data_IF_828144709490
#
_entry.id   IF_828144709490
#
_cell.length_a   1.000
_cell.length_b   1.000
_cell.length_c   1.000
_cell.angle_alpha   90.00
_cell.angle_beta   90.00
_cell.angle_gamma   90.00
#
_symmetry.space_group_name_H-M   'P 1'
#
loop_
_entity.id
_entity.type
_entity.pdbx_description
1 polymer ?
#
# COMPACT_ATOMS: atom_id res chain seq x y z
N UNK A 1 -13.71 1.46 12.36
CA UNK A 1 -13.22 1.12 10.72
C UNK A 1 -14.19 2.48 9.75
N UNK A 2 -15.55 3.09 10.00
CA UNK A 2 -15.94 4.12 9.20
C UNK A 2 -15.22 5.52 9.29
N UNK A 3 -14.54 5.66 10.04
CA UNK A 3 -13.52 6.57 9.95
C UNK A 3 -12.26 6.80 8.53
N UNK A 4 -11.64 5.31 9.21
CA UNK A 4 -11.09 4.88 8.24
C UNK A 4 -11.06 4.76 6.78
N UNK A 5 -12.14 4.76 6.07
CA UNK A 5 -13.09 4.17 5.11
C UNK A 5 -12.78 5.70 4.75
N UNK A 6 -12.96 6.45 5.60
CA UNK A 6 -13.32 8.08 5.05
C UNK A 6 -11.97 8.97 4.87
N UNK A 7 -11.17 8.41 5.25
CA UNK A 7 -10.17 8.57 4.62
C UNK A 7 -9.56 8.71 3.10
N UNK A 8 -10.19 8.70 2.11
CA UNK A 8 -10.16 9.04 1.00
C UNK A 8 -8.30 9.19 0.40
N UNK A 9 -7.74 10.13 1.21
CA UNK A 9 -6.64 10.28 0.82
C UNK A 9 -5.48 8.80 1.23
N UNK A 10 -5.96 8.22 2.42
CA UNK A 10 -5.24 7.04 2.72
C UNK A 10 -5.52 6.12 1.94
N UNK A 11 -6.83 5.71 1.34
CA UNK A 11 -7.42 4.51 0.30
C UNK A 11 -6.53 5.02 -0.70
N UNK A 12 -6.31 5.72 -0.96
CA UNK A 12 -5.85 6.16 -2.24
C UNK A 12 -4.15 6.09 -2.66
N UNK A 13 -3.96 6.24 -2.18
CA UNK A 13 -2.16 5.83 -1.47
C UNK A 13 -2.13 4.34 -1.47
N UNK A 14 -3.10 3.82 -0.51
CA UNK A 14 -3.00 2.22 -0.52
C UNK A 14 -3.55 1.41 -1.88
N UNK A 15 -4.14 2.16 -2.37
CA UNK A 15 -4.26 1.68 -4.37
C UNK A 15 -3.16 1.93 -5.06
N UNK A 16 -2.84 2.82 -4.98
CA UNK A 16 -1.74 3.63 -5.50
C UNK A 16 -0.58 2.69 -5.65
N UNK A 17 -0.15 2.32 -3.96
CA UNK A 17 0.74 1.28 -3.77
C UNK A 17 0.72 -0.20 -3.87
N UNK A 18 -0.66 -0.59 -4.17
CA UNK A 18 -0.94 -2.01 -4.76
C UNK A 18 -0.39 -1.75 -6.07
N UNK A 19 -1.42 -0.71 -7.07
CA UNK A 19 -0.85 -0.94 -8.08
C UNK A 19 0.79 -0.76 -8.63
N UNK A 20 1.53 0.43 -7.89
CA UNK A 20 2.55 0.39 -7.95
C UNK A 20 3.49 -1.03 -8.30
N UNK A 21 3.41 -1.76 -7.22
CA UNK A 21 4.32 -2.98 -7.22
C UNK A 21 4.82 -3.98 -7.94
N UNK A 22 3.16 -4.27 -8.90
CA UNK A 22 3.44 -5.05 -10.06
C UNK A 22 3.96 -4.06 -11.34
N UNK A 23 3.38 -3.18 -11.42
CA UNK A 23 4.20 -2.32 -12.71
C UNK A 23 5.53 -2.47 -12.49
N UNK A 24 5.92 -1.78 -11.41
CA UNK A 24 7.48 -1.73 -11.34
C UNK A 24 7.95 -3.48 -11.35
N UNK A 25 7.58 -4.40 -10.77
CA UNK A 25 8.14 -5.85 -11.30
C UNK A 25 7.95 -5.95 -12.79
N UNK A 26 6.79 -5.41 -13.12
CA UNK A 26 6.38 -5.73 -14.75
C UNK A 26 7.89 -5.28 -15.64
N UNK A 27 7.98 -3.78 -15.54
CA UNK A 27 8.85 -2.90 -15.61
C UNK A 27 10.04 -3.81 -15.86
N UNK A 28 10.60 -4.35 -14.24
CA UNK A 28 12.02 -4.73 -14.28
C UNK A 28 12.06 -6.27 -14.59
N UNK A 29 10.78 -7.10 -15.11
CA UNK A 29 10.82 -8.52 -15.71
C UNK A 29 11.06 -8.20 -17.61
N UNK A 30 10.57 -6.98 -17.80
CA UNK A 30 10.83 -6.29 -19.08
C UNK A 30 12.17 -5.64 -19.36
N UNK A 31 13.04 -5.36 -18.74
CA UNK A 31 13.95 -4.88 -18.47
C UNK A 31 15.30 -6.13 -18.16
N UNK A 32 14.80 -7.14 -18.34
CA UNK A 32 15.83 -8.37 -17.98
C UNK A 32 16.03 -8.61 -16.72
N UNK A 33 15.84 -7.72 -15.61
CA UNK A 33 16.85 -7.33 -14.11
C UNK A 33 15.36 -7.84 -13.21
N UNK A 34 14.96 -9.31 -13.71
CA UNK A 34 14.07 -10.05 -12.83
C UNK A 34 14.63 -11.28 -12.49
N UNK A 35 14.97 -11.47 -11.19
CA UNK A 35 15.50 -12.76 -10.70
C UNK A 35 15.10 -13.61 -10.46
N UNK A 36 13.60 -13.88 -11.28
CA UNK A 36 12.78 -15.02 -11.24
C UNK A 36 12.29 -15.46 -9.90
N UNK A 37 12.61 -14.79 -8.90
CA UNK A 37 11.97 -14.78 -7.57
C UNK A 37 10.96 -15.38 -7.16
N UNK A 38 10.34 -14.57 -7.76
CA UNK A 38 8.54 -14.53 -7.79
C UNK A 38 8.05 -14.77 -9.29
N UNK A 39 6.40 -15.54 -9.24
CA UNK A 39 5.71 -15.82 -10.15
C UNK A 39 4.78 -14.61 -10.13
N UNK A 40 4.52 -14.19 -11.44
CA UNK A 40 3.55 -12.98 -11.95
C UNK A 40 2.06 -12.67 -11.04
N UNK A 41 1.93 -13.87 -10.93
CA UNK A 41 0.80 -14.27 -10.06
C UNK A 41 0.63 -13.99 -8.21
N UNK A 42 2.10 -14.21 -7.89
CA UNK A 42 2.61 -13.81 -6.38
C UNK A 42 2.83 -12.77 -6.85
N UNK A 43 3.35 -11.93 -7.17
CA UNK A 43 3.51 -9.86 -7.35
C UNK A 43 2.22 -9.31 -7.01
N UNK A 44 1.38 -10.09 -8.01
CA UNK A 44 -0.05 -9.37 -7.83
C UNK A 44 -0.59 -9.45 -6.59
N UNK A 45 -0.53 -10.67 -5.52
CA UNK A 45 -0.85 -10.87 -4.67
C UNK A 45 0.39 -10.11 -3.53
N UNK A 46 1.10 -10.05 -3.40
CA UNK A 46 1.98 -9.10 -2.76
C UNK A 46 2.20 -7.67 -2.71
N UNK A 47 1.48 -7.37 -4.15
CA UNK A 47 1.40 -6.05 -4.17
C UNK A 47 -0.24 -5.26 -3.44
N UNK A 48 -1.00 -6.26 -3.66
CA UNK A 48 -2.30 -6.08 -2.83
C UNK A 48 -2.06 -6.45 -1.47
N UNK A 49 -1.64 -7.14 -0.86
CA UNK A 49 -1.44 -7.30 0.98
C UNK A 49 -0.41 -5.89 1.12
N UNK A 50 0.82 -5.72 0.58
CA UNK A 50 1.45 -4.32 0.68
C UNK A 50 1.01 -3.30 0.72
N UNK A 51 -0.21 -3.05 -0.19
CA UNK A 51 -0.65 -2.37 -0.38
C UNK A 51 -2.22 -2.09 0.57
N UNK A 52 -2.85 -2.59 1.23
CA UNK A 52 -3.98 -3.08 2.39
C UNK A 52 -2.75 -2.88 3.38
N UNK A 53 -1.89 -3.33 3.73
CA UNK A 53 -0.93 -3.38 5.18
C UNK A 53 -0.36 -1.99 4.98
N UNK A 54 0.06 -1.17 3.80
CA UNK A 54 0.28 0.40 4.04
C UNK A 54 -0.85 1.42 4.51
N UNK A 55 -2.04 0.87 3.60
CA UNK A 55 -3.29 1.74 3.59
C UNK A 55 -3.25 1.58 5.30
N UNK A 56 -3.60 0.21 5.83
CA UNK A 56 -3.82 0.17 7.52
C UNK A 56 -2.60 0.81 8.33
N UNK A 57 -1.44 1.26 8.01
CA UNK A 57 -0.66 1.74 8.98
C UNK A 57 -0.80 3.10 8.55
N UNK A 58 -0.88 3.81 7.40
CA UNK A 58 -0.78 4.82 7.17
C UNK A 58 -2.64 5.82 7.44
N UNK A 59 -3.15 4.96 8.13
CA UNK A 59 -4.49 5.31 8.46
C UNK A 59 -4.45 4.99 10.21
N UNK A 60 -3.83 4.35 10.51
CA UNK A 60 -3.47 4.25 11.78
C UNK A 60 -2.73 5.45 12.50
N UNK A 61 -1.68 5.68 11.76
CA UNK A 61 -0.91 6.89 12.14
C UNK A 61 -1.71 8.25 12.11
N UNK A 62 -2.15 8.55 11.15
CA UNK A 62 -3.66 9.66 10.84
C UNK A 62 -4.18 9.60 11.91
N UNK A 63 -4.90 8.20 12.47
CA UNK A 63 -5.62 8.53 13.85
C UNK A 63 -5.20 9.20 15.01
N UNK A 64 -3.56 8.43 15.02
CA UNK A 64 -2.98 8.74 16.43
C UNK A 64 -2.35 10.45 16.06
N UNK A 65 -2.28 10.69 15.04
CA UNK A 65 -2.31 12.40 14.65
C UNK A 65 -3.25 13.41 14.95
N UNK A 66 -3.98 12.77 14.47
CA UNK A 66 -5.78 13.56 14.68
C UNK A 66 -6.32 13.60 16.26
N UNK A 67 -5.51 12.37 16.87
CA UNK A 67 -6.09 12.63 18.52
C UNK A 67 -5.42 13.28 18.86
N UNK A 68 -5.25 15.10 19.15
CA UNK A 68 -4.80 15.32 20.03
C UNK A 68 -4.16 14.98 21.44
N UNK A 69 -3.21 14.35 21.59
CA UNK A 69 -2.45 14.09 22.64
C UNK A 69 -2.23 15.17 23.56
N UNK A 70 -2.73 16.28 22.83
CA UNK A 70 -2.15 17.40 24.28
C UNK A 70 -3.09 17.89 25.10
N UNK A 71 -2.77 17.24 26.13
CA UNK A 71 -4.01 17.68 27.31
C UNK A 71 -4.26 19.29 27.36
N UNK A 72 -5.73 20.34 26.87
CA UNK A 72 -6.08 20.95 27.48
C UNK A 72 -5.46 21.69 29.24
#
# INVERSE_FOLDING_TARGET
>A
MKKLLNDRESVRLGVSVAVAFPLVYVLMNFLGWSNGMFRWWQTLLFGLVQGVIFWFCMASFRQFRDEDVTPK
#
